data_IF_014971905808
#
_entry.id   IF_014971905808
#
_cell.length_a   1.000
_cell.length_b   1.000
_cell.length_c   1.000
_cell.angle_alpha   90.00
_cell.angle_beta   90.00
_cell.angle_gamma   90.00
#
_symmetry.space_group_name_H-M   'P 1'
#
loop_
_entity.id
_entity.type
_entity.pdbx_description
1 polymer ?
#
# COMPACT_ATOMS: atom_id res chain seq x y z
N UNK A 1 -2.12 2.06 -23.16
CA UNK A 1 -1.76 1.41 -21.80
C UNK A 1 -2.44 1.96 -20.66
N UNK A 2 -3.76 1.10 -20.12
CA UNK A 2 -4.48 1.34 -19.53
C UNK A 2 -3.94 1.15 -17.79
N UNK A 3 -3.67 2.54 -17.52
CA UNK A 3 -3.31 2.21 -15.95
C UNK A 3 -3.87 2.14 -14.93
N UNK A 4 -3.87 1.16 -14.18
CA UNK A 4 -4.77 0.56 -13.21
C UNK A 4 -4.88 1.58 -11.95
N UNK A 5 -5.89 2.07 -11.93
CA UNK A 5 -6.27 2.88 -10.77
C UNK A 5 -6.29 2.70 -9.30
N UNK A 6 -5.32 3.29 -8.94
CA UNK A 6 -5.04 2.62 -7.23
C UNK A 6 -6.22 2.15 -6.42
N UNK A 7 -5.94 0.92 -5.55
CA UNK A 7 -6.84 0.76 -4.71
C UNK A 7 -7.39 1.81 -3.56
N UNK A 8 -6.35 2.87 -3.42
CA UNK A 8 -6.36 3.70 -2.46
C UNK A 8 -7.01 5.03 -2.92
N UNK A 9 -7.37 5.26 -4.36
CA UNK A 9 -8.34 6.23 -5.14
C UNK A 9 -9.75 6.80 -4.36
N UNK A 10 -10.37 5.61 -4.26
CA UNK A 10 -11.84 5.83 -3.53
C UNK A 10 -12.00 6.39 -2.03
N UNK A 11 -10.49 6.14 -1.04
CA UNK A 11 -10.41 6.53 0.02
C UNK A 11 -9.94 7.53 0.02
N UNK A 12 -9.21 7.90 -0.89
CA UNK A 12 -8.72 9.63 -1.29
C UNK A 12 -9.73 10.57 -1.36
N UNK A 13 -10.55 10.21 -1.83
CA UNK A 13 -11.81 11.12 -2.50
C UNK A 13 -12.44 10.51 -1.29
N UNK A 14 -13.10 9.83 -0.55
CA UNK A 14 -13.61 9.73 0.61
C UNK A 14 -13.47 10.79 1.85
N UNK A 15 -11.65 10.86 1.91
CA UNK A 15 -11.54 12.14 2.70
C UNK A 15 -11.68 13.42 2.26
N UNK A 16 -11.73 13.67 1.03
CA UNK A 16 -11.66 14.98 -0.12
C UNK A 16 -13.22 15.47 0.52
N UNK A 17 -14.01 14.19 0.19
CA UNK A 17 -15.38 14.64 0.36
C UNK A 17 -15.22 15.02 2.02
N UNK A 18 -15.10 13.96 2.65
CA UNK A 18 -15.59 14.76 4.56
C UNK A 18 -14.74 15.86 4.60
N UNK A 19 -13.49 16.21 4.26
CA UNK A 19 -12.53 17.75 3.90
C UNK A 19 -13.89 18.61 3.89
N UNK A 20 -14.51 18.39 2.71
CA UNK A 20 -15.28 19.72 2.60
C UNK A 20 -16.02 19.65 3.12
N UNK A 21 -16.96 18.65 3.48
CA UNK A 21 -18.02 18.27 5.08
C UNK A 21 -17.48 19.17 5.95
N UNK A 22 -16.52 19.16 6.05
CA UNK A 22 -16.02 19.43 7.21
C UNK A 22 -15.41 21.19 7.19
N UNK A 23 -15.05 21.73 6.48
CA UNK A 23 -15.44 22.94 6.07
C UNK A 23 -16.55 23.69 6.09
N UNK A 24 -17.55 23.24 5.32
CA UNK A 24 -18.93 23.68 5.68
C UNK A 24 -19.63 23.52 7.15
N UNK A 25 -19.09 22.80 7.89
CA UNK A 25 -20.14 22.48 9.18
C UNK A 25 -19.71 23.24 10.05
N UNK A 26 -20.59 24.00 10.93
CA UNK A 26 -20.83 24.65 12.00
C UNK A 26 -19.38 23.95 13.02
N UNK A 27 -19.43 25.44 14.14
CA UNK A 27 -18.07 24.69 15.03
C UNK A 27 -18.87 23.97 16.24
N UNK A 28 -20.13 23.41 16.44
CA UNK A 28 -20.29 22.46 17.61
C UNK A 28 -20.54 21.37 16.88
N UNK A 29 -20.37 21.14 15.13
CA UNK A 29 -20.49 19.98 14.33
C UNK A 29 -18.83 19.22 14.26
N UNK A 30 -18.37 20.41 13.97
CA UNK A 30 -17.33 20.30 13.01
C UNK A 30 -16.11 18.85 13.68
N UNK A 31 -16.14 18.94 14.76
CA UNK A 31 -15.45 17.64 15.62
C UNK A 31 -16.11 16.33 15.29
N UNK A 32 -17.32 16.19 15.08
CA UNK A 32 -17.94 14.55 14.25
C UNK A 32 -17.59 14.45 13.47
N UNK A 33 -17.13 15.32 12.94
CA UNK A 33 -16.71 15.32 11.18
C UNK A 33 -14.82 14.95 11.38
N UNK A 34 -14.36 15.51 12.02
CA UNK A 34 -13.30 15.06 12.29
C UNK A 34 -12.94 13.33 12.54
N UNK A 35 -14.06 13.09 13.70
CA UNK A 35 -13.87 11.54 14.15
C UNK A 35 -13.86 11.01 12.84
N UNK A 36 -15.21 11.04 11.89
CA UNK A 36 -15.14 10.52 10.52
C UNK A 36 -14.23 10.38 9.70
N UNK A 37 -13.51 11.50 9.67
CA UNK A 37 -12.01 11.44 8.80
C UNK A 37 -11.41 10.54 9.36
N UNK A 38 -10.94 10.37 10.79
CA UNK A 38 -10.01 9.29 11.43
C UNK A 38 -10.40 8.05 11.10
N UNK A 39 -12.34 7.96 11.30
CA UNK A 39 -12.17 6.61 10.68
C UNK A 39 -11.95 6.09 9.46
N UNK A 40 -11.89 7.22 8.47
CA UNK A 40 -11.59 6.75 6.99
C UNK A 40 -10.20 6.61 6.96
N UNK A 41 -9.25 7.27 7.82
CA UNK A 41 -7.78 6.92 7.99
C UNK A 41 -7.76 5.71 8.25
N UNK A 42 -8.71 5.10 9.45
CA UNK A 42 -8.10 3.82 9.88
C UNK A 42 -8.62 2.80 9.69
N UNK A 43 -9.62 2.55 8.15
CA UNK A 43 -9.85 1.69 7.48
C UNK A 43 -9.05 1.39 6.15
N UNK A 44 -8.98 -0.21 6.05
CA UNK A 44 -8.25 -0.44 4.82
C UNK A 44 -9.27 -0.11 3.28
N UNK A 45 -8.33 0.42 2.34
CA UNK A 45 -6.76 0.05 2.19
C UNK A 45 -5.94 0.98 2.92
N UNK A 46 -6.21 2.07 3.25
CA UNK A 46 -5.45 3.56 4.11
C UNK A 46 -4.86 3.48 5.11
N UNK A 47 -5.40 2.47 6.23
CA UNK A 47 -4.55 2.52 7.48
C UNK A 47 -3.54 1.75 7.04
N UNK A 48 -3.12 0.50 6.59
CA UNK A 48 -2.15 -0.53 5.90
C UNK A 48 -1.12 0.48 4.79
N UNK A 49 -2.00 0.95 4.22
CA UNK A 49 -0.63 1.54 4.07
C UNK A 49 -0.30 2.74 4.62
N UNK A 50 -0.98 3.56 5.50
CA UNK A 50 -0.35 4.70 6.53
C UNK A 50 1.21 4.21 7.39
N UNK A 51 0.17 3.22 7.49
CA UNK A 51 1.36 2.46 8.41
C UNK A 51 2.96 2.02 8.00
N UNK A 52 2.74 1.60 6.53
CA UNK A 52 3.85 1.35 5.63
C UNK A 52 4.85 2.48 5.71
N UNK A 53 3.70 3.86 5.50
CA UNK A 53 4.50 5.32 4.68
C UNK A 53 5.13 5.94 5.61
N UNK A 54 4.30 5.93 6.90
CA UNK A 54 4.61 7.17 8.15
C UNK A 54 5.43 6.48 9.33
N UNK A 55 6.82 7.36 9.56
CA UNK A 55 7.40 7.10 11.21
C UNK A 55 5.78 7.31 12.48
N UNK A 56 6.33 6.66 13.35
CA UNK A 56 6.06 6.87 14.59
C UNK A 56 5.79 8.39 14.96
N UNK A 57 4.66 9.10 15.50
CA UNK A 57 4.82 10.42 15.52
C UNK A 57 4.84 11.09 16.43
N UNK A 58 6.30 11.77 17.10
CA UNK A 58 7.06 11.93 17.98
C UNK A 58 6.38 13.31 18.94
N UNK A 59 4.55 13.01 18.94
CA UNK A 59 3.74 13.97 19.24
C UNK A 59 3.82 14.86 20.25
N UNK A 60 3.78 14.50 21.47
CA UNK A 60 4.36 14.69 22.85
C UNK A 60 5.47 15.59 22.82
N UNK A 61 6.47 15.26 22.12
CA UNK A 61 7.68 16.56 22.40
C UNK A 61 7.13 17.73 21.25
N UNK A 62 6.74 17.27 19.96
CA UNK A 62 6.15 18.54 19.32
C UNK A 62 5.47 19.57 20.07
N UNK A 63 4.34 18.87 20.40
CA UNK A 63 3.12 19.47 20.66
C UNK A 63 3.54 20.67 21.93
N UNK A 64 4.15 19.77 23.00
CA UNK A 64 4.60 20.56 23.90
C UNK A 64 5.90 22.08 23.54
N UNK A 65 6.88 21.99 22.49
CA UNK A 65 7.55 22.49 22.05
C UNK A 65 6.20 23.95 21.08
N UNK A 66 5.58 23.38 20.59
CA UNK A 66 3.93 24.10 19.92
C UNK A 66 3.45 24.92 21.07
N UNK A 67 3.25 24.02 22.39
CA UNK A 67 2.41 25.50 23.49
C UNK A 67 3.50 26.18 24.11
N UNK A 68 4.56 25.99 24.07
CA UNK A 68 5.54 26.95 24.55
C UNK A 68 5.72 28.08 24.25
N UNK A 69 5.29 27.88 22.50
CA UNK A 69 5.47 29.23 21.45
C UNK A 69 4.65 30.05 21.95
N UNK A 70 3.43 29.47 22.48
CA UNK A 70 2.30 30.17 22.52
C UNK A 70 2.49 31.35 23.49
N UNK A 71 2.54 32.89 23.07
CA UNK A 71 2.73 34.23 24.10
C UNK A 71 1.29 34.91 24.32
N UNK A 72 1.17 35.88 25.09
CA UNK A 72 -0.04 36.13 25.80
C UNK A 72 -1.46 37.08 24.77
N UNK A 73 -0.57 37.49 23.38
CA UNK A 73 -1.77 37.24 22.74
C UNK A 73 -2.50 36.13 22.13
N UNK A 74 -3.48 36.09 21.91
CA UNK A 74 -4.19 35.45 21.24
C UNK A 74 -4.05 35.57 19.45
N UNK A 75 -3.62 33.59 19.36
CA UNK A 75 -3.17 33.83 17.76
C UNK A 75 -1.33 34.20 17.69
N UNK A 76 -0.93 33.92 18.32
CA UNK A 76 0.60 33.62 18.95
C UNK A 76 1.41 32.76 18.76
N UNK A 77 0.79 31.93 18.67
CA UNK A 77 1.26 30.12 18.99
C UNK A 77 1.95 30.03 17.48
N UNK A 78 3.05 29.39 17.27
CA UNK A 78 3.74 29.06 16.21
C UNK A 78 3.77 27.71 16.34
N UNK A 79 3.21 27.49 14.67
CA UNK A 79 3.03 26.00 14.45
C UNK A 79 4.46 25.65 13.39
N UNK A 80 5.48 25.35 14.18
CA UNK A 80 6.43 24.43 13.09
C UNK A 80 6.16 22.79 12.95
N UNK A 81 6.43 22.76 11.52
CA UNK A 81 5.81 21.14 10.94
C UNK A 81 7.01 20.97 10.93
N UNK A 82 7.32 19.71 10.51
CA UNK A 82 8.17 18.58 10.30
C UNK A 82 8.70 19.07 8.94
N UNK A 83 9.62 19.21 8.55
CA UNK A 83 9.93 19.72 7.00
C UNK A 83 9.92 18.00 5.76
N UNK A 84 10.12 16.72 6.65
CA UNK A 84 10.15 15.71 5.70
C UNK A 84 8.17 15.25 5.47
N UNK A 85 7.55 14.73 4.49
CA UNK A 85 6.82 14.66 4.32
C UNK A 85 5.70 13.62 4.96
N UNK A 86 6.65 12.38 5.43
CA UNK A 86 6.49 11.63 5.88
C UNK A 86 5.96 11.78 7.76
N UNK A 87 7.08 12.39 8.05
CA UNK A 87 6.89 12.95 9.30
C UNK A 87 5.48 14.03 9.68
N UNK A 88 5.83 15.12 8.60
CA UNK A 88 4.39 16.10 8.40
C UNK A 88 3.50 15.24 8.62
N UNK A 89 3.26 14.34 7.43
CA UNK A 89 1.48 13.46 7.68
C UNK A 89 1.10 13.02 8.76
N UNK A 90 2.56 12.08 9.36
CA UNK A 90 2.52 11.39 10.87
C UNK A 90 2.09 12.06 11.90
N UNK A 91 2.51 13.99 11.99
CA UNK A 91 2.29 14.41 12.83
C UNK A 91 1.07 14.93 13.32
N UNK A 92 0.65 15.93 11.60
CA UNK A 92 -0.72 16.32 11.33
C UNK A 92 -2.09 14.97 11.62
N UNK A 93 -1.98 13.72 11.12
CA UNK A 93 -2.81 13.29 11.71
C UNK A 93 -2.70 12.49 13.26
N UNK A 94 -1.97 12.87 13.61
CA UNK A 94 -1.65 12.67 15.58
C UNK A 94 -2.29 13.94 16.21
N UNK A 95 -2.36 14.91 15.37
CA UNK A 95 -3.00 16.03 15.95
C UNK A 95 -4.43 16.09 15.83
N UNK A 96 -5.17 15.48 14.34
CA UNK A 96 -6.32 15.61 14.38
C UNK A 96 -7.05 13.84 15.49
N UNK A 97 -6.12 13.30 15.24
CA UNK A 97 -6.54 11.83 16.63
C UNK A 97 -6.60 12.71 18.27
N UNK A 98 -5.32 13.71 18.84
CA UNK A 98 -5.56 13.82 20.01
C UNK A 98 -6.92 15.25 19.96
N UNK A 99 -7.13 15.83 18.90
CA UNK A 99 -8.24 16.93 18.95
C UNK A 99 -9.99 15.76 18.86
N UNK A 100 -9.95 14.87 17.92
CA UNK A 100 -10.88 14.21 17.90
C UNK A 100 -11.17 12.79 19.75
N UNK A 101 -10.29 12.78 20.18
CA UNK A 101 -10.33 12.15 21.26
C UNK A 101 -10.25 13.06 22.53
N UNK A 102 -10.14 14.50 22.71
CA UNK A 102 -10.49 15.79 23.23
C UNK A 102 -9.19 15.71 24.24
N UNK A 103 -7.53 15.21 23.84
CA UNK A 103 -6.61 15.59 24.80
C UNK A 103 -6.16 16.69 23.90
N UNK A 104 -6.35 17.33 23.15
CA UNK A 104 -6.30 18.54 22.60
C UNK A 104 -7.81 19.21 22.24
N UNK A 105 -8.20 20.25 23.09
CA UNK A 105 -9.19 21.28 22.86
C UNK A 105 -9.29 22.14 21.34
N UNK A 106 -10.19 21.88 20.58
CA UNK A 106 -9.91 22.43 19.01
C UNK A 106 -10.15 23.85 19.67
N UNK A 107 -11.20 24.52 20.00
CA UNK A 107 -11.29 25.76 20.33
C UNK A 107 -9.80 26.27 20.85
N UNK A 108 -9.21 26.10 21.72
CA UNK A 108 -8.40 26.53 22.12
C UNK A 108 -6.78 25.88 20.98
N UNK A 109 -7.11 24.97 20.18
CA UNK A 109 -6.04 25.07 19.50
C UNK A 109 -6.23 26.44 18.22
N UNK A 110 -7.14 26.04 17.55
CA UNK A 110 -7.39 27.14 16.90
C UNK A 110 -7.16 28.68 16.84
N UNK A 111 -7.82 28.96 17.86
CA UNK A 111 -7.54 30.58 18.82
C UNK A 111 -5.77 30.66 19.18
N UNK A 112 -5.20 29.80 19.63
CA UNK A 112 -3.87 29.97 19.68
C UNK A 112 -3.49 30.04 18.14
N UNK A 113 -3.58 29.35 17.36
CA UNK A 113 -2.33 28.99 16.08
C UNK A 113 -3.01 29.20 14.74
N UNK A 114 -4.48 28.90 14.80
CA UNK A 114 -5.27 29.49 13.63
C UNK A 114 -6.17 30.86 13.77
N UNK A 115 -6.18 31.70 14.74
CA UNK A 115 -6.66 32.62 14.77
C UNK A 115 -7.44 33.43 13.64
N UNK A 116 -8.01 33.60 13.35
CA UNK A 116 -9.05 34.26 12.29
C UNK A 116 -10.15 35.24 12.67
N UNK A 117 -10.26 35.96 13.63
CA UNK A 117 -11.29 36.87 14.39
C UNK A 117 -12.20 35.87 15.39
N UNK A 118 -13.40 36.82 15.41
CA UNK A 118 -14.40 36.63 16.22
C UNK A 118 -15.44 35.44 15.53
N UNK A 119 -15.95 35.14 14.34
CA UNK A 119 -16.48 34.20 13.68
C UNK A 119 -16.20 33.11 13.54
N UNK A 120 -16.76 32.02 14.62
CA UNK A 120 -16.37 30.73 14.73
C UNK A 120 -15.88 29.92 13.64
N UNK A 121 -17.14 30.06 12.78
CA UNK A 121 -17.31 29.12 11.34
C UNK A 121 -15.90 29.67 10.74
N UNK A 122 -14.90 30.86 10.91
CA UNK A 122 -13.55 31.64 9.99
C UNK A 122 -12.43 30.67 10.74
N UNK A 123 -12.64 29.80 12.08
CA UNK A 123 -11.65 29.14 12.71
C UNK A 123 -12.09 27.48 12.12
N UNK A 124 -13.11 27.03 12.22
CA UNK A 124 -13.39 25.45 11.14
C UNK A 124 -12.63 25.95 9.53
N UNK A 125 -12.99 27.31 8.81
CA UNK A 125 -12.30 27.23 7.57
C UNK A 125 -11.03 27.33 7.76
N UNK A 126 -10.52 27.67 8.47
CA UNK A 126 -8.65 28.08 8.48
C UNK A 126 -8.25 26.42 9.15
N UNK A 127 -8.69 25.77 9.67
CA UNK A 127 -8.39 24.97 9.65
C UNK A 127 -8.50 23.62 8.93
N UNK A 128 -9.49 23.64 8.13
CA UNK A 128 -9.27 22.56 7.21
C UNK A 128 -8.40 23.53 5.54
N UNK A 129 -8.13 24.45 5.51
CA UNK A 129 -7.65 25.39 4.65
C UNK A 129 -5.75 25.08 4.82
N UNK A 130 -5.79 25.59 6.67
CA UNK A 130 -4.20 25.35 6.78
C UNK A 130 -4.00 24.13 7.41
N UNK A 131 -4.50 22.63 7.53
CA UNK A 131 -4.18 21.94 8.11
C UNK A 131 -4.36 20.69 7.13
N UNK A 132 -5.97 20.48 7.40
CA UNK A 132 -6.54 19.64 6.36
C UNK A 132 -6.31 19.26 4.88
N UNK A 133 -6.12 20.45 4.11
CA UNK A 133 -6.09 20.21 2.81
C UNK A 133 -4.82 19.88 2.31
N UNK A 134 -4.13 20.61 3.18
CA UNK A 134 -2.53 20.19 2.94
C UNK A 134 -1.66 19.21 3.42
N UNK A 135 -2.89 18.14 4.41
CA UNK A 135 -2.54 17.31 4.90
C UNK A 135 -2.63 16.32 3.64
N UNK A 136 -4.23 16.40 3.09
CA UNK A 136 -4.74 15.63 1.85
C UNK A 136 -3.82 15.24 1.05
N UNK A 137 -3.23 16.71 0.51
CA UNK A 137 -2.31 16.74 -0.69
C UNK A 137 -1.14 16.38 -0.52
N UNK A 138 -0.40 15.96 0.30
CA UNK A 138 0.83 15.49 1.05
C UNK A 138 0.63 14.20 1.17
N UNK A 139 -0.49 13.57 1.63
CA UNK A 139 -1.15 12.10 1.31
C UNK A 139 -0.94 11.46 -0.03
N UNK A 140 -2.03 12.22 -0.72
CA UNK A 140 -1.67 12.19 -2.54
C UNK A 140 -0.55 11.69 -2.89
N UNK A 141 0.38 12.73 -2.62
CA UNK A 141 1.75 12.51 -2.89
C UNK A 141 2.71 11.15 -2.23
N UNK A 142 1.94 10.95 -1.31
CA UNK A 142 2.73 9.99 -0.66
C UNK A 142 2.47 8.73 -1.59
N UNK A 143 1.44 9.13 -2.06
CA UNK A 143 0.70 7.21 -2.75
C UNK A 143 1.75 6.89 -4.71
N UNK A 144 2.58 8.40 -4.56
CA UNK A 144 2.72 8.37 -5.82
C UNK A 144 3.83 7.98 -6.04
N UNK A 145 5.17 7.75 -4.98
CA UNK A 145 6.10 7.16 -4.78
C UNK A 145 6.32 5.97 -3.86
N UNK A 146 6.33 4.81 -4.43
CA UNK A 146 7.07 3.82 -4.55
C UNK A 146 8.35 3.01 -4.94
N UNK A 147 9.50 3.57 -3.62
CA UNK A 147 10.64 2.84 -4.13
C UNK A 147 10.98 1.01 -4.32
N UNK A 148 10.68 0.88 -5.51
CA UNK A 148 10.68 -0.56 -5.60
C UNK A 148 12.19 -0.83 -6.41
N UNK A 149 12.54 -1.72 -6.26
CA UNK A 149 13.98 -2.35 -6.71
C UNK A 149 13.80 -2.05 -8.29
N UNK A 150 14.67 -1.63 -9.02
CA UNK A 150 14.28 -1.10 -10.38
C UNK A 150 14.10 -2.02 -11.12
N UNK A 151 15.21 -3.23 -11.31
CA UNK A 151 15.64 -4.64 -12.08
C UNK A 151 13.67 -5.26 -11.78
N UNK A 152 13.76 -5.74 -11.15
CA UNK A 152 12.36 -6.43 -11.13
C UNK A 152 11.63 -5.63 -11.70
N UNK A 153 10.82 -4.12 -11.58
CA UNK A 153 10.01 -3.62 -12.16
C UNK A 153 9.80 -3.82 -13.79
N UNK A 154 11.24 -3.29 -13.78
CA UNK A 154 11.11 -3.03 -15.37
C UNK A 154 11.24 -4.55 -16.28
N UNK A 155 11.20 -5.24 -15.89
CA UNK A 155 11.42 -7.10 -16.29
C UNK A 155 9.51 -7.18 -15.95
N UNK A 156 8.50 -6.59 -15.03
CA UNK A 156 7.03 -6.44 -14.86
C UNK A 156 6.09 -5.96 -16.39
N UNK A 157 5.68 -7.00 -16.82
CA UNK A 157 5.14 -6.79 -18.41
C UNK A 157 5.71 -6.81 -19.37
N UNK A 158 6.93 -7.27 -19.31
CA UNK A 158 7.70 -7.78 -20.81
C UNK A 158 7.81 -9.43 -20.76
N UNK A 159 6.90 -10.73 -20.07
CA UNK A 159 7.28 -11.61 -19.95
C UNK A 159 6.53 -12.60 -21.67
N UNK A 160 7.22 -13.04 -22.16
CA UNK A 160 6.80 -13.78 -23.43
C UNK A 160 5.61 -14.54 -23.15
N UNK A 161 4.74 -14.62 -24.12
CA UNK A 161 3.30 -15.04 -23.77
C UNK A 161 3.72 -16.42 -24.23
N UNK A 162 2.49 -16.86 -22.88
CA UNK A 162 2.89 -18.36 -22.35
C UNK A 162 2.00 -19.56 -23.11
N UNK A 163 1.14 -19.21 -24.06
CA UNK A 163 0.65 -19.77 -24.89
C UNK A 163 -0.93 -19.95 -24.18
N UNK A 164 -1.30 -19.31 -23.53
CA UNK A 164 -2.31 -20.03 -22.56
C UNK A 164 -2.78 -18.65 -22.22
N UNK A 165 -4.04 -17.82 -22.75
CA UNK A 165 -4.30 -16.19 -22.68
C UNK A 165 -5.14 -16.03 -21.44
N UNK A 166 -5.29 -16.90 -20.40
CA UNK A 166 -5.93 -16.98 -19.00
C UNK A 166 -4.50 -16.62 -17.93
N UNK A 167 -3.67 -17.68 -18.05
CA UNK A 167 -1.87 -17.30 -17.56
C UNK A 167 -1.68 -16.09 -17.42
N UNK A 168 -1.65 -15.49 -18.94
CA UNK A 168 -0.95 -14.56 -19.35
C UNK A 168 -1.90 -12.94 -18.61
N UNK A 169 -2.93 -13.29 -18.78
CA UNK A 169 -3.79 -12.65 -17.72
C UNK A 169 -3.83 -12.17 -16.54
N UNK A 170 -3.45 -13.28 -15.76
CA UNK A 170 -3.16 -13.67 -14.44
C UNK A 170 -2.38 -12.92 -14.31
N UNK A 171 -0.58 -13.19 -15.12
CA UNK A 171 0.51 -12.60 -14.35
C UNK A 171 0.17 -11.50 -14.47
N UNK A 172 0.02 -10.74 -16.10
CA UNK A 172 -0.31 -9.15 -16.25
C UNK A 172 -1.38 -8.65 -15.07
N UNK A 173 -2.74 -8.95 -14.97
CA UNK A 173 -2.61 -8.46 -13.36
C UNK A 173 -2.02 -8.69 -11.90
N UNK A 174 -1.28 -9.85 -11.51
CA UNK A 174 -0.36 -9.65 -10.51
C UNK A 174 0.27 -8.87 -10.73
N UNK A 175 1.04 -8.38 -11.77
CA UNK A 175 2.27 -7.25 -12.15
C UNK A 175 1.52 -6.16 -12.11
N UNK A 176 0.30 -5.73 -12.23
CA UNK A 176 -0.74 -4.65 -11.93
C UNK A 176 -0.67 -4.17 -10.74
N UNK A 177 -1.17 -5.24 -9.59
CA UNK A 177 -1.59 -4.73 -8.33
C UNK A 177 -0.38 -4.82 -7.69
N UNK A 178 0.85 -5.64 -7.70
CA UNK A 178 2.21 -5.26 -7.53
C UNK A 178 2.61 -3.81 -7.58
N UNK A 179 2.62 -3.36 -8.05
CA UNK A 179 3.05 -1.69 -8.13
C UNK A 179 1.94 -0.76 -7.29
N UNK A 180 1.21 -0.84 -7.35
CA UNK A 180 -0.32 -0.42 -6.22
C UNK A 180 0.83 -0.16 -4.83
N UNK A 181 0.85 1.16 -4.19
CA UNK A 181 1.37 1.17 -2.66
C UNK A 181 0.92 0.06 -1.93
N UNK A 182 -0.45 -0.03 -1.72
CA UNK A 182 -1.41 -0.23 -0.65
C UNK A 182 -0.85 -1.92 -0.37
N UNK A 183 -0.16 -2.03 0.96
CA UNK A 183 -0.15 -3.19 1.30
C UNK A 183 -0.81 -4.29 1.15
N UNK A 184 -2.37 -3.74 0.81
CA UNK A 184 -3.59 -4.66 0.59
C UNK A 184 -3.21 -5.54 -0.81
N UNK A 185 -3.39 -4.83 -1.97
CA UNK A 185 -3.33 -4.73 -3.14
C UNK A 185 -2.07 -5.48 -3.44
N UNK A 186 -0.71 -5.15 -2.95
CA UNK A 186 0.47 -6.43 -2.99
C UNK A 186 0.22 -7.64 -2.13
N UNK A 187 -0.55 -8.28 -1.43
CA UNK A 187 -0.74 -9.08 -0.79
C UNK A 187 -1.58 -10.19 -1.91
N UNK A 188 -3.00 -9.16 -2.36
CA UNK A 188 -3.58 -9.62 -3.26
C UNK A 188 -2.91 -10.08 -4.91
N UNK A 189 -2.03 -9.26 -5.20
CA UNK A 189 -0.97 -9.61 -6.35
C UNK A 189 -0.11 -10.63 -5.94
N UNK A 190 0.35 -11.07 -4.82
CA UNK A 190 0.79 -12.85 -4.60
C UNK A 190 0.03 -13.30 -5.04
N UNK A 191 -1.23 -13.65 -3.71
CA UNK A 191 -2.31 -14.62 -4.28
C UNK A 191 -2.33 -15.13 -5.70
N UNK A 192 -2.51 -13.92 -6.68
CA UNK A 192 -2.32 -13.94 -7.88
C UNK A 192 -1.79 -14.55 -8.62
N UNK A 193 -0.45 -14.20 -8.22
CA UNK A 193 0.95 -14.60 -8.84
C UNK A 193 0.92 -16.11 -9.03
N UNK A 194 0.85 -16.49 -7.19
CA UNK A 194 0.44 -18.53 -7.18
C UNK A 194 -0.32 -19.00 -7.99
N UNK A 195 -2.06 -17.89 -7.75
CA UNK A 195 -2.57 -18.90 -8.79
C UNK A 195 -2.27 -19.15 -10.52
N UNK A 196 -1.49 -17.99 -10.98
CA UNK A 196 -0.89 -18.11 -12.18
C UNK A 196 0.48 -19.04 -11.81
N UNK A 197 1.02 -19.51 -11.32
CA UNK A 197 1.97 -20.39 -10.65
C UNK A 197 1.43 -21.84 -10.60
N UNK A 198 0.08 -22.01 -10.05
CA UNK A 198 -0.62 -23.50 -10.76
C UNK A 198 -1.54 -23.51 -11.65
N UNK A 199 -1.44 -22.19 -12.24
CA UNK A 199 -2.06 -22.72 -13.95
C UNK A 199 -0.78 -23.10 -14.81
N UNK A 200 0.48 -22.36 -14.59
CA UNK A 200 1.91 -22.74 -15.53
C UNK A 200 2.01 -24.13 -15.14
N UNK A 201 1.91 -24.71 -14.14
CA UNK A 201 1.81 -26.24 -14.04
C UNK A 201 1.43 -26.83 -14.76
N UNK A 202 0.47 -26.74 -15.40
CA UNK A 202 -0.46 -27.34 -16.38
C UNK A 202 -0.89 -27.07 -17.92
N UNK A 203 0.35 -26.07 -18.31
CA UNK A 203 0.02 -25.10 -19.69
C UNK A 203 0.94 -26.56 -20.57
N UNK A 204 2.16 -27.11 -20.36
CA UNK A 204 2.66 -28.30 -21.16
C UNK A 204 2.14 -29.30 -21.75
N UNK A 205 1.05 -30.07 -20.60
CA UNK A 205 0.76 -31.19 -20.78
C UNK A 205 -0.64 -31.16 -19.91
N UNK A 206 -1.74 -31.17 -20.70
CA UNK A 206 -3.07 -31.11 -20.35
C UNK A 206 -3.77 -32.62 -20.07
N UNK A 207 -4.10 -32.42 -18.48
CA UNK A 207 -4.49 -33.72 -17.67
C UNK A 207 -3.44 -34.56 -16.52
N UNK A 208 -2.01 -33.90 -17.11
CA UNK A 208 -1.18 -34.36 -16.12
C UNK A 208 0.13 -33.52 -15.57
N UNK A 209 0.03 -33.11 -14.65
CA UNK A 209 0.81 -31.39 -14.42
C UNK A 209 2.03 -31.91 -13.39
N UNK A 210 1.98 -33.37 -12.96
CA UNK A 210 3.47 -33.94 -12.88
C UNK A 210 4.55 -33.38 -13.95
N UNK A 211 4.11 -34.48 -15.41
CA UNK A 211 4.65 -34.59 -16.72
C UNK A 211 5.07 -33.05 -16.92
N UNK A 212 4.23 -32.52 -16.94
CA UNK A 212 3.68 -30.95 -17.29
C UNK A 212 5.34 -30.00 -16.70
N UNK A 213 5.42 -29.95 -15.26
CA UNK A 213 6.37 -29.70 -14.34
C UNK A 213 7.68 -30.07 -14.96
N UNK A 214 7.82 -31.35 -15.11
CA UNK A 214 9.24 -31.87 -15.49
C UNK A 214 9.37 -31.51 -17.19
N UNK A 215 8.90 -31.43 -17.74
CA UNK A 215 8.62 -30.94 -19.16
C UNK A 215 9.52 -29.45 -19.13
N UNK A 216 8.71 -28.64 -18.19
CA UNK A 216 8.67 -27.09 -17.99
C UNK A 216 9.81 -27.03 -17.28
N UNK A 217 10.63 -27.51 -16.38
CA UNK A 217 12.36 -27.43 -15.80
C UNK A 217 13.19 -28.13 -16.94
N UNK A 218 12.86 -29.29 -17.47
CA UNK A 218 13.99 -29.91 -18.18
C UNK A 218 14.07 -29.46 -19.75
N UNK A 219 13.17 -28.11 -19.77
CA UNK A 219 13.55 -27.13 -21.03
C UNK A 219 14.50 -26.32 -20.51
N UNK A 220 14.12 -25.88 -19.33
CA UNK A 220 14.65 -24.43 -18.27
C UNK A 220 16.25 -24.94 -18.30
N UNK A 221 16.76 -26.23 -18.15
CA UNK A 221 17.90 -26.44 -18.17
C UNK A 221 18.49 -27.57 -18.50
N UNK A 222 19.51 -27.84 -19.21
CA UNK A 222 19.71 -29.18 -19.96
C UNK A 222 21.25 -29.77 -18.66
N UNK A 223 21.62 -28.99 -17.86
CA UNK A 223 22.71 -29.15 -16.79
C UNK A 223 21.91 -29.36 -15.95
N UNK A 224 21.68 -31.09 -15.27
CA UNK A 224 21.56 -31.63 -14.32
C UNK A 224 21.41 -31.11 -13.25
N UNK A 225 22.58 -30.68 -12.76
CA UNK A 225 22.84 -30.20 -11.40
C UNK A 225 22.07 -28.91 -11.11
N UNK A 226 22.13 -27.71 -11.80
CA UNK A 226 21.35 -26.73 -12.22
C UNK A 226 19.57 -27.21 -12.04
N UNK A 227 19.16 -28.26 -12.62
CA UNK A 227 17.81 -29.11 -12.81
C UNK A 227 17.29 -28.84 -11.54
N UNK A 228 18.00 -30.25 -10.97
CA UNK A 228 17.48 -30.14 -9.70
C UNK A 228 17.29 -29.03 -8.57
N UNK A 229 18.25 -27.97 -8.62
CA UNK A 229 18.07 -26.43 -7.65
C UNK A 229 16.70 -25.99 -7.82
N UNK A 230 17.22 -26.07 -9.34
CA UNK A 230 15.31 -25.65 -10.09
C UNK A 230 13.84 -26.54 -9.52
N UNK A 231 14.50 -27.52 -9.24
CA UNK A 231 13.17 -28.61 -9.28
C UNK A 231 12.84 -28.44 -7.92
N UNK A 232 14.12 -28.16 -6.45
CA UNK A 232 13.67 -28.18 -5.47
C UNK A 232 13.15 -26.78 -4.89
N UNK A 233 13.34 -25.74 -5.49
CA UNK A 233 12.86 -24.35 -5.60
C UNK A 233 11.26 -24.45 -5.94
N UNK A 234 10.74 -24.76 -7.04
CA UNK A 234 9.82 -24.97 -7.46
C UNK A 234 8.92 -25.66 -6.70
N UNK A 235 9.16 -26.94 -6.08
CA UNK A 235 8.47 -27.36 -4.67
C UNK A 235 8.79 -26.62 -3.57
N UNK A 236 9.84 -25.90 -3.45
CA UNK A 236 9.37 -25.30 -1.63
C UNK A 236 8.44 -24.21 -2.28
N UNK A 237 8.40 -23.41 -3.11
CA UNK A 237 7.96 -22.50 -3.27
C UNK A 237 5.69 -22.89 -3.87
N UNK A 238 6.29 -24.03 -3.97
CA UNK A 238 4.78 -24.34 -3.69
C UNK A 238 4.23 -25.14 -2.36
N UNK A 239 5.38 -25.45 -1.68
CA UNK A 239 5.13 -26.06 -0.39
C UNK A 239 4.99 -24.66 0.89
N UNK A 240 5.05 -23.31 0.39
CA UNK A 240 4.92 -22.15 0.75
C UNK A 240 3.47 -21.83 0.58
N UNK A 241 2.92 -22.07 -0.76
CA UNK A 241 2.13 -21.38 -0.96
C UNK A 241 0.45 -22.11 -0.13
N UNK A 242 0.82 -23.20 -0.21
CA UNK A 242 -0.04 -24.28 0.81
C UNK A 242 0.06 -23.72 1.91
N UNK A 243 0.90 -23.77 2.62
CA UNK A 243 1.40 -23.59 4.02
C UNK A 243 1.05 -22.01 4.80
N UNK A 244 1.12 -20.59 4.06
CA UNK A 244 0.37 -19.54 4.18
C UNK A 244 -0.90 -19.46 3.35
N UNK A 245 -1.13 -18.43 4.40
CA UNK A 245 -2.51 -17.46 3.76
C UNK A 245 -2.06 -16.59 2.51
N UNK A 246 -1.65 -17.67 1.31
CA UNK A 246 -1.33 -17.00 -0.31
C UNK A 246 -2.22 -17.99 -1.10
N UNK A 247 -2.61 -19.12 -0.88
CA UNK A 247 -3.85 -19.75 -1.15
C UNK A 247 -4.57 -20.91 -0.16
N UNK A 248 -5.62 -21.11 -0.48
CA UNK A 248 -6.15 -21.65 0.73
C UNK A 248 -6.77 -21.22 1.91
N UNK A 249 -8.17 -20.09 2.20
CA UNK A 249 -8.24 -19.36 3.70
C UNK A 249 -8.84 -20.58 4.36
N UNK A 250 -8.16 -21.46 4.66
CA UNK A 250 -8.85 -22.72 5.77
C UNK A 250 -7.81 -21.99 7.12
N UNK A 251 -8.94 -22.29 8.19
CA UNK A 251 -8.37 -21.90 9.46
C UNK A 251 -7.31 -22.14 10.18
N UNK A 252 -6.32 -22.80 9.23
CA UNK A 252 -5.58 -24.03 9.68
C UNK A 252 -3.98 -23.45 9.16
N UNK A 253 -4.12 -22.20 8.21
CA UNK A 253 -3.06 -21.65 7.89
C UNK A 253 -2.27 -20.26 8.36
N UNK A 254 -1.00 -19.77 8.16
CA UNK A 254 -0.33 -19.33 8.73
C UNK A 254 -0.25 -17.76 7.89
N UNK A 255 -0.86 -16.82 8.58
CA UNK A 255 -0.96 -15.65 8.00
C UNK A 255 0.53 -14.69 8.07
N UNK A 256 0.88 -14.22 7.09
CA UNK A 256 2.22 -13.50 7.22
C UNK A 256 1.87 -11.83 7.85
N UNK A 257 3.08 -11.47 8.73
CA UNK A 257 2.62 -10.83 9.18
C UNK A 257 2.99 -9.07 8.68
N UNK A 258 3.80 -9.51 7.87
CA UNK A 258 4.51 -7.88 7.56
C UNK A 258 4.56 -7.90 6.21
N UNK A 259 4.31 -6.62 5.48
CA UNK A 259 4.41 -6.79 3.78
C UNK A 259 5.09 -6.84 3.45
N UNK A 260 6.40 -6.67 3.30
CA UNK A 260 7.71 -7.21 2.79
C UNK A 260 7.64 -8.51 2.73
N UNK A 261 7.08 -9.59 3.47
CA UNK A 261 7.20 -10.98 3.32
C UNK A 261 6.44 -11.37 1.87
N UNK A 262 5.52 -10.87 1.93
CA UNK A 262 4.56 -10.63 0.27
C UNK A 262 5.38 -10.18 -0.46
N UNK A 263 6.00 -9.00 -0.48
CA UNK A 263 7.01 -8.48 -1.80
C UNK A 263 8.12 -9.70 -1.70
N UNK A 264 8.42 -10.11 -0.58
CA UNK A 264 9.57 -11.13 -0.86
C UNK A 264 9.00 -11.93 -1.40
N UNK A 265 7.93 -12.79 -1.56
CA UNK A 265 7.41 -14.05 -2.24
C UNK A 265 6.90 -13.48 -3.87
N UNK A 266 6.52 -12.64 -3.33
CA UNK A 266 6.30 -11.75 -4.99
C UNK A 266 7.15 -12.31 -5.72
N UNK A 267 8.14 -11.49 -5.41
CA UNK A 267 9.87 -11.38 -5.88
C UNK A 267 10.06 -12.51 -6.56
N UNK A 268 10.51 -13.67 -5.44
CA UNK A 268 10.98 -15.24 -5.17
C UNK A 268 10.18 -15.75 -6.60
N UNK A 269 8.82 -15.86 -6.60
CA UNK A 269 8.55 -16.94 -7.10
C UNK A 269 8.19 -15.80 -8.64
N UNK A 270 8.06 -14.31 -8.96
CA UNK A 270 8.29 -14.25 -10.14
C UNK A 270 9.52 -14.04 -11.26
N UNK A 271 10.44 -14.41 -10.08
CA UNK A 271 12.07 -14.91 -10.63
C UNK A 271 12.56 -16.33 -11.43
N UNK A 272 10.98 -16.99 -10.44
CA UNK A 272 11.26 -17.95 -11.20
C UNK A 272 10.22 -18.47 -12.47
N UNK A 273 9.14 -17.83 -12.52
CA UNK A 273 8.64 -17.90 -13.43
C UNK A 273 8.72 -16.94 -14.67
N UNK A 274 9.40 -16.11 -14.29
CA UNK A 274 10.16 -15.08 -15.46
C UNK A 274 11.36 -15.92 -16.49
N UNK A 275 11.91 -16.74 -15.33
CA UNK A 275 13.08 -17.78 -16.32
C UNK A 275 12.57 -19.10 -17.20
N UNK A 276 11.66 -19.54 -16.27
CA UNK A 276 10.71 -20.34 -17.14
C UNK A 276 9.79 -19.97 -18.78
N UNK A 277 9.35 -19.00 -18.49
CA UNK A 277 8.53 -18.34 -19.19
C UNK A 277 10.17 -18.37 -20.56
N UNK A 278 10.75 -17.55 -20.29
CA UNK A 278 11.85 -17.20 -21.39
C UNK A 278 12.68 -18.12 -21.56
N UNK A 279 12.94 -19.37 -21.15
CA UNK A 279 13.42 -20.75 -21.32
C UNK A 279 12.70 -21.11 -22.43
N UNK A 280 11.18 -21.34 -22.25
CA UNK A 280 10.61 -21.82 -23.10
C UNK A 280 10.26 -21.62 -24.54
N UNK A 281 11.02 -20.16 -24.83
CA UNK A 281 10.79 -19.61 -26.22
C UNK A 281 11.84 -20.35 -26.82
N UNK A 282 13.09 -20.44 -26.06
CA UNK A 282 14.96 -20.52 -26.55
C UNK A 282 14.22 -22.02 -27.31
N UNK A 283 13.33 -23.36 -26.42
CA UNK A 283 13.24 -24.41 -26.94
C UNK A 283 12.21 -24.47 -28.33
N UNK A 284 11.10 -23.56 -28.49
CA UNK A 284 10.45 -23.71 -29.77
C UNK A 284 11.40 -23.28 -31.40
N UNK A 285 12.29 -22.85 -30.96
CA UNK A 285 13.01 -22.02 -32.42
C UNK A 285 14.10 -22.79 -32.18
N UNK A 286 14.41 -24.10 -31.87
CA UNK A 286 15.42 -24.90 -32.02
C UNK A 286 14.60 -26.58 -32.85
#
# INVERSE_FOLDING_TARGET
MTTVTSVLVPSLQDLEETISDFRDASFQSCESVLERLIYQLDEEPMSGFLAAVLPAPIFSEWFGKTQGSVGSMVGSGVLEWPVDRSERVAMQIALVRAIASKQVRFLDFVHQFYYSGRNLSDHVEAFAAKLLEPLLRDMKRLTESRAVPPVLFEAMGNLPPSGDALLDSMLRDACLKFKDPAPKARAEATEKLWDAWERLKSVEVQGNKKLSVIRLLDRASPDPAFRTYLEAEAKTLTEIGNAFHIRHFETDKISLAQPEQFDYLFHRLYALMHFLLFSRQRGDDA
#
